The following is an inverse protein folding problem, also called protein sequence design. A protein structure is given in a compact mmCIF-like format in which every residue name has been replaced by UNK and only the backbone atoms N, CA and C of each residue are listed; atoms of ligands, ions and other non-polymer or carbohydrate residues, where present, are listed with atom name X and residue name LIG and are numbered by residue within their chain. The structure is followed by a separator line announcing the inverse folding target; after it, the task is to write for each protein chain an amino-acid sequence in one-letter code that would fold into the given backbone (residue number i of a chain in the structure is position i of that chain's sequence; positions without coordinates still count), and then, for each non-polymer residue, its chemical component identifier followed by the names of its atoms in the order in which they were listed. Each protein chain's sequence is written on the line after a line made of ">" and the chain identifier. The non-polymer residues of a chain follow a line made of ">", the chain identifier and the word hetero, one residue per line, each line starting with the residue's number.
data_IF_636605948647
#
_entry.id   IF_636605948647
#
_cell.length_a   1.000
_cell.length_b   1.000
_cell.length_c   1.000
_cell.angle_alpha   90.00
_cell.angle_beta   90.00
_cell.angle_gamma   90.00
#
_symmetry.space_group_name_H-M   'P 1'
#
loop_
_entity.id
_entity.type
_entity.pdbx_description
1 polymer ?
#
# COMPACT_ATOMS: atom_id res chain seq x y z
N UNK A 1 -1.78 1.55 22.64
CA UNK A 1 -3.23 1.77 23.31
C UNK A 1 -4.16 1.14 22.61
N UNK A 2 -5.17 0.23 23.60
CA UNK A 2 -6.29 0.21 22.62
C UNK A 2 -6.68 0.71 21.89
N UNK A 3 -7.22 0.87 20.55
CA UNK A 3 -8.04 1.36 19.71
C UNK A 3 -9.16 2.44 19.88
N UNK A 4 -10.46 1.34 21.03
CA UNK A 4 -11.46 1.25 21.32
C UNK A 4 -11.74 2.82 22.48
N UNK A 5 -10.26 2.60 23.37
CA UNK A 5 -10.28 3.71 24.67
C UNK A 5 -9.80 4.97 23.60
N UNK A 6 -9.33 5.12 22.69
CA UNK A 6 -8.58 6.48 21.86
C UNK A 6 -10.50 6.74 21.10
N UNK A 7 -11.34 5.99 20.84
CA UNK A 7 -12.65 6.44 20.16
C UNK A 7 -13.56 7.10 20.88
N UNK A 8 -13.51 6.88 22.40
CA UNK A 8 -14.33 6.71 23.19
C UNK A 8 -14.28 8.29 23.86
N UNK A 9 -12.56 8.69 23.74
CA UNK A 9 -12.86 9.90 24.47
C UNK A 9 -13.11 10.88 24.05
N UNK A 10 -13.30 11.09 22.46
CA UNK A 10 -13.68 12.21 21.27
C UNK A 10 -14.98 12.08 20.85
N UNK A 11 -15.69 11.04 20.83
CA UNK A 11 -17.13 10.66 20.63
C UNK A 11 -18.14 10.89 21.67
N UNK A 12 -19.20 11.14 21.95
CA UNK A 12 -20.16 10.50 23.01
C UNK A 12 -20.78 9.39 22.37
N UNK A 13 -21.94 8.62 23.04
CA UNK A 13 -22.12 7.97 22.43
C UNK A 13 -23.68 7.79 21.62
N UNK A 14 -23.99 9.20 21.35
CA UNK A 14 -25.29 9.60 20.67
C UNK A 14 -24.50 9.67 18.98
N UNK A 15 -23.69 10.00 19.55
CA UNK A 15 -22.44 11.06 18.56
C UNK A 15 -22.26 9.73 17.18
N UNK A 16 -21.65 8.75 18.25
CA UNK A 16 -20.76 7.20 17.72
C UNK A 16 -22.23 6.92 16.98
N UNK A 17 -23.32 6.68 17.22
CA UNK A 17 -24.18 6.40 16.73
C UNK A 17 -24.76 6.90 15.84
N UNK A 18 -24.86 8.48 15.56
CA UNK A 18 -25.06 8.98 14.09
C UNK A 18 -24.34 9.04 13.55
N UNK A 19 -22.92 9.02 13.62
CA UNK A 19 -22.06 8.96 12.67
C UNK A 19 -22.12 7.41 11.68
N UNK A 20 -22.53 5.97 13.00
CA UNK A 20 -22.64 5.00 12.46
C UNK A 20 -23.48 5.03 11.25
N UNK A 21 -25.22 5.78 11.44
CA UNK A 21 -26.00 5.62 10.84
C UNK A 21 -25.62 6.43 9.22
N UNK A 22 -25.05 7.67 9.35
CA UNK A 22 -24.61 7.92 8.64
C UNK A 22 -23.42 7.16 7.31
N UNK A 23 -22.61 6.53 8.41
CA UNK A 23 -21.73 6.01 7.13
C UNK A 23 -22.39 4.70 6.42
N UNK A 24 -23.74 4.13 7.10
CA UNK A 24 -24.48 2.85 6.12
C UNK A 24 -25.56 3.59 5.52
N UNK A 25 -25.69 4.67 5.61
CA UNK A 25 -26.41 5.49 4.30
C UNK A 25 -25.10 5.63 3.09
N UNK A 26 -24.15 6.23 3.41
CA UNK A 26 -23.67 6.21 2.40
C UNK A 26 -22.93 4.86 1.56
N UNK A 27 -22.83 3.69 2.64
CA UNK A 27 -22.49 2.45 2.20
C UNK A 27 -23.81 1.89 1.22
N UNK A 28 -24.62 2.11 1.95
CA UNK A 28 -26.10 2.02 0.47
C UNK A 28 -25.98 2.26 -0.75
N UNK A 29 -25.39 4.01 -0.61
CA UNK A 29 -25.26 4.73 -2.05
C UNK A 29 -23.64 4.04 -3.04
N UNK A 30 -22.99 3.26 -2.01
CA UNK A 30 -21.82 2.98 -3.08
C UNK A 30 -22.29 1.66 -3.42
N UNK A 31 -22.95 0.86 -2.85
CA UNK A 31 -23.89 -0.68 -3.24
C UNK A 31 -24.38 -0.52 -4.53
N UNK A 32 -24.96 0.82 -4.25
CA UNK A 32 -26.13 1.05 -6.01
C UNK A 32 -25.29 1.72 -7.06
N UNK A 33 -23.78 2.06 -6.64
CA UNK A 33 -22.97 2.75 -7.40
C UNK A 33 -22.13 1.56 -8.15
N UNK A 34 -22.31 0.53 -6.92
CA UNK A 34 -21.53 -0.62 -7.31
C UNK A 34 -21.92 -1.92 -8.59
N UNK A 35 -23.12 -1.54 -7.99
CA UNK A 35 -24.41 -2.39 -8.77
C UNK A 35 -24.65 -1.99 -10.24
N UNK A 36 -24.35 -0.54 -10.59
CA UNK A 36 -24.60 -0.28 -11.66
C UNK A 36 -25.52 0.48 -11.44
N UNK A 37 -26.55 0.65 -10.38
CA UNK A 37 -27.84 1.15 -9.48
C UNK A 37 -29.22 0.30 -10.40
N UNK A 38 -28.68 -1.06 -10.86
CA UNK A 38 -29.36 -2.04 -10.91
C UNK A 38 -30.01 -3.04 -9.94
N UNK A 39 -29.09 -3.02 -8.53
CA UNK A 39 -29.72 -3.48 -6.81
C UNK A 39 -28.95 -2.69 -5.98
N UNK A 40 -30.06 -2.78 -4.87
CA UNK A 40 -29.57 -2.15 -3.97
C UNK A 40 -29.07 -3.21 -2.77
N UNK A 41 -28.86 -4.65 -3.43
CA UNK A 41 -28.28 -5.66 -2.58
C UNK A 41 -27.29 -6.53 -2.69
N UNK A 42 -26.48 -6.95 -1.91
CA UNK A 42 -25.13 -7.76 -2.60
C UNK A 42 -24.56 -8.74 -0.97
N UNK A 43 -23.86 -9.74 -1.50
CA UNK A 43 -23.51 -10.51 -0.19
C UNK A 43 -23.16 -9.74 1.02
N UNK A 44 -23.11 -10.18 1.98
CA UNK A 44 -22.67 -9.51 3.06
C UNK A 44 -20.93 -9.37 3.15
N UNK A 45 -20.24 -10.00 2.30
CA UNK A 45 -19.11 -9.82 2.40
C UNK A 45 -18.31 -8.45 1.20
N UNK A 46 -19.20 -8.66 0.04
CA UNK A 46 -19.04 -7.27 -1.04
C UNK A 46 -19.48 -5.98 0.21
N UNK A 47 -20.89 -5.92 0.49
CA UNK A 47 -20.76 -4.88 1.46
C UNK A 47 -19.86 -4.60 2.67
N UNK A 48 -19.31 -5.73 3.14
CA UNK A 48 -18.34 -5.19 4.12
C UNK A 48 -17.00 -4.55 3.44
N UNK A 49 -16.58 -5.29 2.30
CA UNK A 49 -15.25 -5.17 1.38
C UNK A 49 -15.71 -3.94 0.89
N UNK A 50 -16.41 -3.04 0.56
CA UNK A 50 -17.00 -1.66 -0.05
C UNK A 50 -17.16 -0.56 1.04
N UNK A 51 -17.40 -1.01 2.13
CA UNK A 51 -17.18 -0.08 3.64
C UNK A 51 -15.29 -0.06 3.96
N UNK A 52 -14.92 -1.14 3.86
CA UNK A 52 -13.32 -1.49 4.17
C UNK A 52 -12.74 -0.17 3.09
N UNK A 53 -12.99 -0.24 1.51
CA UNK A 53 -12.82 0.58 0.83
C UNK A 53 -13.44 2.26 1.17
N UNK A 54 -14.59 2.45 1.46
CA UNK A 54 -14.80 3.80 2.02
C UNK A 54 -14.31 4.07 3.05
N UNK A 55 -13.72 3.39 4.34
CA UNK A 55 -13.12 3.79 5.28
C UNK A 55 -11.49 3.83 5.32
N UNK A 56 -11.05 3.20 4.40
CA UNK A 56 -9.58 3.51 3.90
C UNK A 56 -9.66 5.00 3.52
N UNK A 57 -10.09 5.41 2.43
CA UNK A 57 -10.18 6.85 1.63
C UNK A 57 -10.41 7.97 2.80
N UNK A 58 -11.10 7.81 3.52
CA UNK A 58 -11.79 8.54 4.99
C UNK A 58 -10.32 8.65 5.32
N UNK A 59 -9.80 7.19 6.23
CA UNK A 59 -8.52 7.18 6.81
C UNK A 59 -7.46 8.10 6.31
N UNK A 60 -7.36 7.56 4.76
CA UNK A 60 -6.07 7.89 4.48
C UNK A 60 -6.29 10.10 4.11
N UNK A 61 -7.08 10.87 3.80
CA UNK A 61 -7.45 12.14 3.84
C UNK A 61 -7.37 12.63 5.89
N UNK A 62 -8.31 11.93 6.46
CA UNK A 62 -8.11 12.50 8.24
C UNK A 62 -6.59 12.28 8.37
N UNK A 63 -5.85 10.97 7.87
CA UNK A 63 -4.43 11.07 8.40
C UNK A 63 -3.28 12.07 8.12
N UNK A 64 -4.24 12.94 6.87
CA UNK A 64 -3.31 14.01 6.22
C UNK A 64 -3.38 15.58 7.29
N UNK A 65 -4.18 15.28 8.46
CA UNK A 65 -4.94 16.64 8.61
C UNK A 65 -4.26 16.50 10.34
N UNK A 66 -4.28 17.32 10.33
CA UNK A 66 -3.45 18.22 12.36
C UNK A 66 -4.37 17.51 13.17
N UNK A 67 -5.80 17.26 13.31
CA UNK A 67 -6.44 16.77 13.90
C UNK A 67 -8.01 16.18 13.91
N UNK A 68 -7.73 14.91 13.11
CA UNK A 68 -9.08 13.78 13.01
C UNK A 68 -10.03 14.19 13.07
N UNK A 69 -10.07 14.16 14.28
CA UNK A 69 -11.34 13.91 15.38
C UNK A 69 -12.37 15.63 15.02
N UNK A 70 -11.40 16.81 15.32
CA UNK A 70 -12.11 17.59 15.03
C UNK A 70 -13.13 17.89 13.84
N UNK A 71 -11.89 17.60 12.27
CA UNK A 71 -12.19 17.02 11.13
C UNK A 71 -13.97 16.36 10.99
N UNK A 72 -13.73 15.17 11.57
CA UNK A 72 -15.03 14.50 12.21
C UNK A 72 -16.37 14.99 12.21
N UNK A 73 -15.85 15.58 12.81
CA UNK A 73 -16.84 16.84 13.91
C UNK A 73 -17.59 17.96 12.85
N UNK A 74 -16.68 18.84 12.05
CA UNK A 74 -16.33 19.91 11.07
C UNK A 74 -17.12 20.07 10.14
N UNK A 75 -16.48 18.82 9.06
CA UNK A 75 -16.71 17.98 7.89
C UNK A 75 -17.89 16.76 7.72
N UNK A 76 -18.77 17.34 6.80
CA UNK A 76 -19.24 16.14 6.66
C UNK A 76 -18.93 15.10 5.72
N UNK A 77 -19.20 14.01 6.24
CA UNK A 77 -18.46 12.41 6.00
C UNK A 77 -18.50 12.33 4.36
N UNK A 78 -19.72 12.44 4.00
CA UNK A 78 -19.27 12.73 2.45
C UNK A 78 -17.99 13.66 1.72
N UNK A 79 -17.82 14.81 2.41
CA UNK A 79 -17.00 15.53 1.48
C UNK A 79 -15.39 14.83 2.27
N UNK A 80 -15.25 13.89 3.31
CA UNK A 80 -13.83 13.61 3.80
C UNK A 80 -13.74 12.49 2.92
N UNK A 81 -15.18 11.58 3.07
CA UNK A 81 -14.57 10.65 1.61
C UNK A 81 -14.05 10.86 0.46
N UNK A 82 -14.97 11.65 -0.16
CA UNK A 82 -15.06 12.09 -1.39
C UNK A 82 -13.01 12.65 -1.63
N UNK A 83 -12.97 13.40 -0.60
CA UNK A 83 -11.35 13.93 -0.48
C UNK A 83 -10.31 12.80 -0.27
N UNK A 84 -10.48 11.69 0.61
CA UNK A 84 -9.94 10.28 0.66
C UNK A 84 -9.79 9.95 -0.80
N UNK A 85 -10.94 9.36 -1.22
CA UNK A 85 -11.04 8.88 -2.73
C UNK A 85 -10.24 9.28 -3.53
N UNK A 86 -10.27 11.06 -3.70
CA UNK A 86 -9.57 11.95 -4.64
C UNK A 86 -7.70 11.44 -4.12
N UNK A 87 -7.22 11.83 -2.77
CA UNK A 87 -6.24 11.68 -2.50
C UNK A 87 -5.51 10.29 -2.82
N UNK A 88 -6.13 9.09 -2.62
CA UNK A 88 -6.14 7.73 -3.03
C UNK A 88 -5.43 7.45 -4.32
N UNK A 89 -6.39 8.48 -5.12
CA UNK A 89 -6.18 8.45 -6.54
C UNK A 89 -5.12 9.10 -7.08
N UNK A 90 -4.32 10.04 -6.48
CA UNK A 90 -3.52 10.68 -6.91
C UNK A 90 -1.96 10.08 -5.79
N UNK A 91 -2.07 9.19 -4.99
CA UNK A 91 -0.92 8.41 -4.67
C UNK A 91 -1.18 7.01 -5.66
N UNK A 92 -2.03 6.64 -6.38
CA UNK A 92 -1.88 6.02 -7.17
C UNK A 92 -1.25 6.21 -8.42
N UNK A 93 -1.49 7.29 -8.79
CA UNK A 93 -0.83 8.34 -9.75
C UNK A 93 0.53 8.33 -9.56
N UNK A 94 1.20 9.07 -8.08
CA UNK A 94 2.12 8.39 -7.83
C UNK A 94 3.07 7.47 -7.88
N UNK A 95 2.96 6.41 -7.31
CA UNK A 95 3.04 5.11 -7.73
C UNK A 95 3.50 4.90 -9.05
N UNK A 96 2.92 4.86 -10.24
CA UNK A 96 3.18 4.92 -11.11
C UNK A 96 4.27 5.61 -11.52
N UNK A 97 4.43 7.19 -11.10
CA UNK A 97 5.75 7.96 -11.79
C UNK A 97 7.20 7.13 -10.08
N UNK A 98 7.09 7.12 -9.55
CA UNK A 98 7.72 6.76 -8.48
C UNK A 98 8.92 4.78 -9.20
N UNK A 99 7.57 3.80 -9.55
CA UNK A 99 8.20 3.07 -10.52
C UNK A 99 8.96 3.10 -11.80
N UNK A 100 8.42 4.36 -12.57
CA UNK A 100 8.89 4.59 -13.42
C UNK A 100 10.65 5.44 -13.37
N UNK A 101 10.93 6.00 -11.86
CA UNK A 101 11.71 6.15 -11.02
C UNK A 101 13.11 5.19 -10.60
N UNK A 102 12.22 4.13 -10.41
CA UNK A 102 13.09 3.05 -9.63
C UNK A 102 13.42 2.24 -10.65
N UNK A 103 12.82 1.97 -12.10
CA UNK A 103 13.06 1.70 -13.22
C UNK A 103 14.30 2.22 -13.35
N UNK A 104 14.61 3.40 -13.91
CA UNK A 104 15.73 4.35 -14.21
C UNK A 104 16.75 4.35 -13.45
N UNK A 105 16.90 4.25 -11.86
CA UNK A 105 17.85 4.25 -10.65
C UNK A 105 18.47 2.52 -10.65
N UNK A 106 17.59 1.68 -11.62
CA UNK A 106 17.59 0.17 -11.16
C UNK A 106 19.36 -0.15 -11.14
N UNK A 107 19.70 -1.19 -10.08
CA UNK A 107 20.77 -2.05 -9.46
C UNK A 107 20.71 -2.75 -10.80
N UNK A 108 22.08 -2.63 -11.18
CA UNK A 108 22.94 -3.64 -12.23
C UNK A 108 22.92 -5.33 -11.43
N UNK A 109 21.70 -6.13 -11.11
CA UNK A 109 22.15 -7.11 -10.96
C UNK A 109 21.15 -8.21 -11.68
N UNK A 110 21.51 -9.79 -11.19
CA UNK A 110 20.97 -10.41 -11.78
C UNK A 110 19.98 -11.41 -11.28
N UNK A 111 19.32 -10.99 -9.63
CA UNK A 111 18.49 -11.13 -8.68
C UNK A 111 17.39 -11.24 -9.65
N UNK A 112 16.88 -12.91 -9.86
CA UNK A 112 15.55 -12.93 -10.48
C UNK A 112 13.99 -12.17 -9.76
N UNK A 113 14.12 -12.09 -8.30
CA UNK A 113 13.30 -11.46 -7.70
C UNK A 113 13.15 -9.81 -7.47
N UNK A 114 14.35 -9.11 -7.76
CA UNK A 114 14.27 -7.86 -7.77
C UNK A 114 14.07 -7.32 -9.15
N UNK A 115 14.24 -7.71 -9.99
CA UNK A 115 14.14 -7.40 -11.69
C UNK A 115 12.63 -7.86 -12.00
N UNK A 116 11.76 -8.97 -11.99
CA UNK A 116 10.88 -9.44 -11.57
C UNK A 116 9.89 -8.51 -11.03
N UNK A 117 9.96 -8.15 -10.08
CA UNK A 117 9.17 -7.10 -8.95
C UNK A 117 8.86 -5.72 -9.57
N UNK A 118 10.71 -5.43 -10.41
CA UNK A 118 9.94 -3.65 -10.90
C UNK A 118 9.69 -4.07 -12.16
N UNK A 119 10.08 -4.97 -13.16
CA UNK A 119 9.40 -4.95 -14.30
C UNK A 119 7.89 -5.77 -14.49
N UNK A 120 7.31 -6.38 -13.68
CA UNK A 120 6.16 -7.01 -13.40
C UNK A 120 5.07 -6.83 -12.72
N UNK A 121 5.63 -7.62 -11.35
CA UNK A 121 4.69 -7.57 -10.48
C UNK A 121 3.80 -5.92 -9.85
N UNK A 122 5.02 -4.79 -9.69
CA UNK A 122 4.44 -3.65 -9.15
C UNK A 122 3.66 -2.96 -10.18
N UNK A 123 3.59 -3.16 -11.45
CA UNK A 123 3.16 -2.87 -12.82
C UNK A 123 1.61 -3.35 -12.85
N UNK A 124 1.71 -4.98 -12.69
CA UNK A 124 0.25 -5.80 -12.47
C UNK A 124 -0.84 -5.33 -11.85
N UNK A 125 -0.06 -5.11 -10.83
CA UNK A 125 -1.08 -4.45 -9.42
C UNK A 125 -1.22 -2.96 -9.23
N UNK A 126 -0.76 -2.21 -9.90
CA UNK A 126 -1.09 -0.70 -10.02
C UNK A 126 -2.03 -0.54 -11.12
N UNK A 127 -1.96 -1.46 -12.20
CA UNK A 127 -3.23 -1.74 -13.16
C UNK A 127 -4.26 -2.53 -12.56
N UNK A 128 -4.32 -3.14 -11.63
CA UNK A 128 -5.61 -3.68 -11.34
C UNK A 128 -6.02 -2.68 -10.06
N UNK A 129 -5.75 -1.86 -9.62
CA UNK A 129 -5.75 -0.75 -8.64
C UNK A 129 -7.22 -0.23 -8.54
N UNK A 130 -8.45 -0.42 -7.76
CA UNK A 130 -9.50 -0.05 -7.49
C UNK A 130 -9.79 1.34 -5.95
N UNK A 131 -9.12 2.27 -6.64
CA UNK A 131 -9.31 3.51 -4.92
C UNK A 131 -10.62 3.77 -4.74
N UNK A 132 -11.90 3.40 -5.54
CA UNK A 132 -13.03 3.66 -5.35
C UNK A 132 -14.00 1.95 -4.40
N UNK A 133 -13.80 0.96 -5.10
CA UNK A 133 -14.83 -0.06 -4.49
C UNK A 133 -13.37 -0.97 -3.57
N UNK A 134 -12.11 -1.35 -4.12
CA UNK A 134 -10.99 -2.13 -3.10
C UNK A 134 -9.86 -1.36 -3.00
N UNK A 135 -10.17 0.00 -2.10
CA UNK A 135 -8.92 0.81 -2.14
C UNK A 135 -7.79 0.16 -0.85
N UNK A 136 -8.46 -0.17 -0.31
CA UNK A 136 -7.15 -1.22 1.20
C UNK A 136 -6.86 -2.63 0.46
N UNK A 137 -7.41 -2.95 -0.45
CA UNK A 137 -6.69 -3.95 -1.46
C UNK A 137 -5.29 -3.39 -2.12
N UNK A 138 -4.30 -4.45 -1.92
CA UNK A 138 -2.94 -4.23 -2.65
C UNK A 138 -3.24 -5.25 -3.99
N UNK A 139 -4.59 -6.15 -3.53
CA UNK A 139 -4.87 -6.97 -4.58
C UNK A 139 -5.26 -8.39 -4.13
N UNK A 140 -6.49 -8.78 -4.06
CA UNK A 140 -6.86 -10.35 -3.24
C UNK A 140 -5.93 -11.38 -4.10
N UNK A 141 -5.51 -12.96 -3.06
CA UNK A 141 -6.24 -13.53 -1.94
C UNK A 141 -4.78 -13.81 -0.94
N UNK A 142 -3.97 -12.44 -1.35
CA UNK A 142 -2.69 -13.22 -0.85
C UNK A 142 -1.53 -11.84 -0.94
N UNK A 143 -2.47 -10.72 -0.25
CA UNK A 143 -1.92 -8.67 -0.84
C UNK A 143 -0.76 -8.64 -0.48
N UNK A 144 0.39 -9.83 0.24
CA UNK A 144 1.80 -9.50 0.22
C UNK A 144 2.86 -10.46 -0.63
N UNK A 145 1.77 -12.07 -1.29
CA UNK A 145 2.73 -12.86 -1.65
C UNK A 145 3.32 -12.57 -3.48
N UNK A 146 2.19 -11.60 -3.70
CA UNK A 146 2.66 -11.52 -4.83
C UNK A 146 4.09 -10.32 -5.31
N UNK A 147 4.84 -9.85 -4.30
CA UNK A 147 5.90 -9.30 -4.21
C UNK A 147 6.92 -9.77 -3.91
N UNK A 148 8.18 -10.40 -4.82
CA UNK A 148 8.59 -11.44 -4.39
C UNK A 148 10.24 -10.95 -3.99
N UNK A 149 10.60 -9.84 -4.28
CA UNK A 149 11.49 -8.61 -3.56
C UNK A 149 11.43 -8.60 -2.28
N UNK A 150 12.51 -9.12 -1.56
CA UNK A 150 12.52 -8.53 0.66
C UNK A 150 13.22 -7.45 -0.38
N UNK A 151 12.65 -6.12 0.99
CA UNK A 151 13.27 -4.79 1.40
C UNK A 151 13.75 -5.28 2.46
N UNK A 152 14.53 -4.34 2.91
CA UNK A 152 15.40 -3.85 4.05
C UNK A 152 14.32 -3.71 5.22
N UNK A 153 13.73 -2.78 5.11
CA UNK A 153 12.75 -2.01 6.26
C UNK A 153 11.84 -2.30 5.97
N UNK A 154 10.37 -3.34 5.83
CA UNK A 154 8.86 -3.23 5.51
C UNK A 154 8.30 -2.75 6.27
N UNK A 155 7.58 -2.60 5.84
CA UNK A 155 6.39 -1.62 7.17
C UNK A 155 4.77 -2.58 6.49
N UNK A 156 4.46 -3.87 7.23
CA UNK A 156 3.13 -4.70 6.97
C UNK A 156 2.06 -4.33 7.50
N UNK A 157 1.78 -2.99 8.44
CA UNK A 157 1.02 -2.38 9.16
C UNK A 157 0.53 -1.62 8.00
N UNK A 158 0.56 -0.74 6.55
CA UNK A 158 0.50 -0.32 5.79
C UNK A 158 -0.16 -1.44 4.88
N UNK A 159 -1.43 -0.63 4.47
CA UNK A 159 -2.07 -1.81 3.08
C UNK A 159 -2.13 -1.04 1.93
N UNK A 160 -3.39 -1.60 0.92
CA UNK A 160 -3.38 -0.32 -0.46
C UNK A 160 -2.33 0.27 -1.10
N UNK A 161 -2.85 1.42 -1.50
CA UNK A 161 -1.77 2.02 -2.22
C UNK A 161 -0.47 2.87 -1.23
N UNK A 162 -1.06 2.85 -0.10
CA UNK A 162 0.03 3.74 0.59
C UNK A 162 1.32 2.47 0.61
N UNK A 163 1.09 1.14 0.74
CA UNK A 163 1.86 0.14 0.98
C UNK A 163 3.08 -0.03 -0.39
N UNK A 164 2.27 0.17 -1.11
CA UNK A 164 3.04 0.48 -2.81
C UNK A 164 3.94 1.62 -2.54
N UNK A 165 3.46 2.61 -2.20
CA UNK A 165 4.11 3.50 -2.28
C UNK A 165 5.40 4.02 -1.40
N UNK A 166 5.16 3.03 0.15
CA UNK A 166 6.49 2.71 0.69
C UNK A 166 7.17 2.27 0.07
N UNK A 167 6.69 0.39 -0.26
CA UNK A 167 7.79 -0.18 -0.89
C UNK A 167 8.03 0.84 -2.09
N UNK A 168 7.59 1.55 -3.43
CA UNK A 168 8.54 2.22 -3.78
C UNK A 168 9.11 2.84 -3.54
N UNK A 169 9.12 3.41 -2.28
CA UNK A 169 10.62 4.37 -2.09
C UNK A 169 11.45 4.12 -0.92
N UNK A 170 11.23 2.77 -0.64
CA UNK A 170 12.06 2.23 -0.11
C UNK A 170 13.20 1.54 -1.15
N UNK A 171 12.59 0.73 -2.14
CA UNK A 171 13.30 0.55 -3.09
C UNK A 171 14.23 1.54 -4.06
N UNK A 172 13.42 2.63 -3.97
CA UNK A 172 14.53 3.99 -4.45
C UNK A 172 15.29 4.39 -3.77
N UNK A 173 15.22 4.50 -2.25
CA UNK A 173 16.35 4.80 -1.57
C UNK A 173 17.73 3.41 -1.71
N UNK A 174 17.49 1.89 -1.48
CA UNK A 174 17.76 1.33 -2.34
C UNK A 174 18.40 0.76 -3.32
N UNK A 175 18.09 1.61 -4.25
CA UNK A 175 18.65 1.94 -5.77
C UNK A 175 19.80 2.96 -5.78
N UNK A 176 19.45 4.02 -5.08
CA UNK A 176 20.23 5.26 -4.97
C UNK A 176 21.49 4.85 -3.76
N UNK A 177 21.41 3.81 -2.64
CA UNK A 177 22.65 3.38 -1.78
C UNK A 177 23.52 2.44 -2.43
N UNK A 178 23.02 1.81 -3.65
CA UNK A 178 23.50 0.58 -3.91
C UNK A 178 24.65 1.25 -5.34
N UNK A 179 23.86 2.20 -5.81
CA UNK A 179 24.40 2.70 -7.12
C UNK A 179 25.97 3.50 -6.19
N UNK A 180 26.39 3.40 -5.60
CA UNK A 180 27.44 4.15 -4.23
C UNK A 180 28.29 2.90 -4.86
N UNK A 181 27.98 1.36 -4.96
CA UNK A 181 28.63 0.44 -5.28
C UNK A 181 28.84 -0.03 -6.60
N UNK A 182 29.56 -0.77 -7.44
CA UNK A 182 30.40 -0.72 -8.52
C UNK A 182 29.31 -2.05 -9.02
N UNK A 183 28.90 -2.85 -9.88
CA UNK A 183 28.40 -3.78 -10.22
C UNK A 183 29.07 -4.73 -10.04
N UNK A 184 30.54 -4.91 -10.16
CA UNK A 184 31.11 -5.96 -9.76
C UNK A 184 31.81 -6.37 -8.43
N UNK A 185 31.09 -5.74 -7.42
CA UNK A 185 30.97 -5.74 -6.11
C UNK A 185 29.82 -6.30 -5.74
N UNK A 186 28.83 -5.74 -6.03
CA UNK A 186 27.50 -6.38 -5.97
C UNK A 186 27.54 -7.77 -6.59
N UNK A 187 27.67 -8.18 -7.38
CA UNK A 187 27.88 -9.48 -8.18
C UNK A 187 29.33 -10.30 -7.15
N UNK A 188 29.79 -10.14 -6.83
CA UNK A 188 31.09 -10.83 -5.82
C UNK A 188 30.31 -10.88 -4.79
N UNK A 189 29.67 -10.12 -3.88
CA UNK A 189 28.90 -9.85 -2.82
C UNK A 189 27.99 -11.41 -2.72
N UNK A 190 26.52 -11.42 -3.80
CA UNK A 190 25.39 -12.15 -3.99
C UNK A 190 26.18 -13.29 -4.47
N UNK A 191 27.31 -13.63 -4.89
CA UNK A 191 27.48 -15.21 -5.12
C UNK A 191 28.62 -15.18 -4.26
N UNK A 192 29.41 -14.59 -3.29
CA UNK A 192 30.18 -15.28 -2.00
C UNK A 192 28.66 -15.42 -1.11
N UNK A 193 27.87 -15.18 -0.93
CA UNK A 193 26.66 -15.32 -0.20
C UNK A 193 25.94 -16.09 -0.78
N UNK A 194 25.89 -16.77 -2.25
CA UNK A 194 24.93 -18.18 -2.56
C UNK A 194 25.93 -18.98 -2.45
N UNK A 195 27.10 -19.31 -2.51
CA UNK A 195 28.36 -20.69 -2.58
C UNK A 195 28.27 -20.60 -0.82
N UNK A 196 28.34 -19.92 0.42
CA UNK A 196 28.02 -20.02 1.77
C UNK A 196 26.89 -20.55 1.83
N UNK A 197 25.75 -20.34 1.13
CA UNK A 197 24.23 -20.94 1.55
C UNK A 197 24.13 -22.21 0.56
N UNK A 198 25.08 -22.70 -0.45
CA UNK A 198 24.83 -23.31 -1.30
C UNK A 198 23.61 -23.41 -2.20
N UNK A 199 23.27 -21.93 -2.97
CA UNK A 199 22.45 -21.79 -3.22
C UNK A 199 22.14 -21.16 -4.47
N UNK A 200 22.04 -20.98 -5.75
CA UNK A 200 22.02 -20.10 -7.55
C UNK A 200 21.77 -18.81 -6.30
N UNK A 201 22.92 -17.69 -6.68
CA UNK A 201 22.73 -16.13 -6.04
C UNK A 201 21.62 -15.81 -7.05
N UNK A 202 21.21 -16.08 -8.55
CA UNK A 202 20.07 -15.59 -8.67
C UNK A 202 18.70 -15.89 -8.59
N UNK A 203 18.66 -16.66 -7.59
CA UNK A 203 17.66 -17.02 -7.38
C UNK A 203 17.16 -16.89 -5.64
N UNK A 204 17.76 -15.89 -5.36
CA UNK A 204 17.84 -16.14 -3.78
C UNK A 204 16.90 -14.61 -3.63
N UNK A 205 16.02 -14.95 -2.34
CA UNK A 205 15.19 -13.48 -1.67
C UNK A 205 15.97 -12.83 -0.68
N UNK A 206 16.92 -12.20 -1.23
CA UNK A 206 17.79 -11.15 -0.41
C UNK A 206 17.67 -9.64 -0.91
N UNK A 207 18.12 -8.71 -0.11
CA UNK A 207 17.53 -7.64 -0.21
C UNK A 207 18.88 -6.81 -0.36
N UNK A 208 19.53 -6.32 -1.44
CA UNK A 208 20.81 -6.19 -1.64
C UNK A 208 22.07 -5.30 -0.69
N UNK A 209 21.02 -4.39 -0.26
CA UNK A 209 21.19 -3.22 0.67
C UNK A 209 21.51 -3.63 2.22
N UNK A 210 20.89 -4.62 2.60
CA UNK A 210 21.43 -5.27 3.65
C UNK A 210 22.36 -6.01 3.46
N UNK A 211 23.02 -6.49 2.27
CA UNK A 211 23.77 -7.70 2.47
C UNK A 211 25.02 -6.70 2.40
N UNK A 212 25.32 -5.58 1.87
CA UNK A 212 25.78 -4.62 1.72
C UNK A 212 26.58 -4.12 3.22
N UNK A 213 25.57 -4.19 4.27
CA UNK A 213 25.91 -3.72 5.18
C UNK A 213 25.82 -4.59 6.68
N UNK A 214 25.82 -6.02 5.87
CA UNK A 214 26.08 -6.74 6.75
C UNK A 214 27.83 -7.12 6.76
N UNK A 215 28.81 -6.20 5.68
CA UNK A 215 30.01 -6.79 5.23
C UNK A 215 30.60 -5.42 6.00
N UNK A 216 30.02 -4.55 6.70
CA UNK A 216 30.86 -3.30 7.73
C UNK A 216 30.55 -4.07 9.03
#
# INVERSE_FOLDING_TARGET
>A
MNSNAAIAAFLNPEEIQDVQARLLNMLSEEILRYTGYESNSVPVETAQSLFESMLYCMTAYLNTLPDPYAAMRAFDLQQIFFSGLELVKQYAAECRQLLKKVKETRVQTELIAYNHTIDSEIGLLLKGYDARFQAQKTTEISDMANISYPLFSDDLSVTGILYIRNYLLELLEENEFCAGYGKNYIRSLLLTHGVRHHLDYREMLVNIKELILEQK
#
